data_IF_705063319970
#
_entry.id   IF_705063319970
#
_cell.length_a   1.000
_cell.length_b   1.000
_cell.length_c   1.000
_cell.angle_alpha   90.00
_cell.angle_beta   90.00
_cell.angle_gamma   90.00
#
_symmetry.space_group_name_H-M   'P 1'
#
loop_
_entity.id
_entity.type
_entity.pdbx_description
1 polymer ?
#
# COMPACT_ATOMS: atom_id res chain seq x y z
N UNK A 1 -45.78 -9.56 51.14
CA UNK A 1 -44.04 -10.55 51.24
C UNK A 1 -44.23 -9.87 49.72
N UNK A 2 -43.57 -9.05 49.25
CA UNK A 2 -43.08 -8.12 47.51
C UNK A 2 -41.70 -8.42 47.39
N UNK A 3 -41.22 -9.55 46.28
CA UNK A 3 -40.56 -9.68 45.85
C UNK A 3 -39.92 -8.79 44.48
N UNK A 4 -38.98 -7.76 44.89
CA UNK A 4 -38.38 -7.07 44.06
C UNK A 4 -37.65 -7.78 43.30
N UNK A 5 -37.81 -8.01 41.63
CA UNK A 5 -37.14 -8.89 40.65
C UNK A 5 -36.25 -7.70 40.23
N UNK A 6 -34.53 -7.85 40.03
CA UNK A 6 -34.07 -7.40 39.92
C UNK A 6 -33.22 -7.53 38.86
N UNK A 7 -33.64 -6.48 37.82
CA UNK A 7 -33.61 -7.05 36.46
C UNK A 7 -31.93 -6.53 35.91
N UNK A 8 -31.25 -7.23 35.71
CA UNK A 8 -29.84 -7.42 35.48
C UNK A 8 -29.59 -7.22 33.80
N UNK A 9 -29.24 -5.18 33.82
CA UNK A 9 -28.78 -4.82 32.57
C UNK A 9 -27.68 -5.08 32.27
N UNK A 10 -27.46 -6.70 31.38
CA UNK A 10 -26.12 -6.60 30.47
C UNK A 10 -25.69 -5.62 29.82
N UNK A 11 -25.02 -4.46 30.14
CA UNK A 11 -24.22 -3.38 28.65
C UNK A 11 -23.25 -4.22 28.26
N UNK A 12 -24.02 -4.86 26.96
CA UNK A 12 -22.62 -5.63 25.88
C UNK A 12 -21.76 -4.42 25.75
N UNK A 13 -20.66 -4.05 26.08
CA UNK A 13 -19.77 -2.72 25.29
C UNK A 13 -18.94 -3.96 23.95
N UNK A 14 -19.74 -3.64 22.87
CA UNK A 14 -19.36 -3.90 21.55
C UNK A 14 -17.96 -3.24 21.72
N UNK A 15 -16.75 -3.96 21.81
CA UNK A 15 -15.70 -3.70 21.29
C UNK A 15 -15.88 -3.60 20.20
N UNK A 16 -15.59 -2.68 19.36
CA UNK A 16 -15.07 -1.81 18.13
C UNK A 16 -13.76 -2.16 18.01
N UNK A 17 -13.55 -3.34 17.65
CA UNK A 17 -11.88 -3.76 17.16
C UNK A 17 -12.00 -2.78 16.42
N UNK A 18 -11.03 -1.89 15.66
CA UNK A 18 -10.59 -0.89 14.90
C UNK A 18 -10.50 -1.83 13.39
N UNK A 19 -11.56 -1.83 12.91
CA UNK A 19 -11.29 -2.50 11.10
C UNK A 19 -10.01 -1.93 10.64
N UNK A 20 -8.79 -1.92 10.88
CA UNK A 20 -7.53 -1.71 10.49
C UNK A 20 -7.81 -2.09 8.58
N UNK A 21 -8.43 -1.27 7.88
CA UNK A 21 -7.98 -1.34 6.25
C UNK A 21 -6.72 -1.67 6.05
N UNK A 22 -6.67 -2.43 4.70
CA UNK A 22 -5.45 -2.48 4.25
C UNK A 22 -5.13 -1.44 3.20
N UNK A 23 -3.47 -1.02 3.13
CA UNK A 23 -3.80 0.02 2.00
C UNK A 23 -4.25 -0.34 0.65
N UNK A 24 -3.68 0.37 -0.61
CA UNK A 24 -4.27 0.34 -1.82
C UNK A 24 -4.28 -1.67 -1.33
N UNK A 25 -6.27 -1.69 -2.13
CA UNK A 25 -6.29 -3.05 -1.83
C UNK A 25 -5.48 -3.87 -3.03
N UNK A 26 -5.66 -4.76 -2.69
CA UNK A 26 -5.17 -6.59 -3.73
C UNK A 26 -4.49 -5.91 -4.98
N UNK A 27 -5.83 -5.22 -5.84
CA UNK A 27 -5.16 -4.63 -7.16
C UNK A 27 -4.58 -3.85 -7.37
N UNK A 28 -4.86 -2.46 -6.32
CA UNK A 28 -3.64 -1.67 -6.37
C UNK A 28 -2.30 -1.63 -6.13
N UNK A 29 -2.12 -2.67 -5.00
CA UNK A 29 -0.65 -3.16 -4.99
C UNK A 29 0.18 -4.35 -6.07
N UNK A 30 -0.88 -4.57 -6.44
CA UNK A 30 -1.00 -5.55 -8.14
C UNK A 30 -0.36 -4.57 -9.20
N UNK A 31 -1.44 -3.55 -9.06
CA UNK A 31 -1.33 -3.01 -10.23
C UNK A 31 0.34 -2.22 -10.49
N UNK A 32 0.73 -1.65 -9.27
CA UNK A 32 1.99 -0.78 -9.08
C UNK A 32 3.64 -2.17 -9.54
N UNK A 33 3.27 -2.87 -9.26
CA UNK A 33 4.32 -4.09 -9.14
C UNK A 33 3.95 -4.47 -10.72
N UNK A 34 2.71 -5.02 -11.05
CA UNK A 34 2.48 -4.95 -12.78
C UNK A 34 3.50 -4.20 -13.39
N UNK A 35 2.92 -2.91 -13.50
CA UNK A 35 3.62 -1.77 -14.17
C UNK A 35 5.16 -1.49 -14.12
N UNK A 36 5.80 -1.95 -12.87
CA UNK A 36 7.49 -1.91 -12.27
C UNK A 36 7.58 -3.25 -13.06
N UNK A 37 6.92 -4.14 -13.13
CA UNK A 37 7.82 -5.68 -13.65
C UNK A 37 8.05 -5.52 -15.06
N UNK A 38 6.62 -4.77 -16.26
CA UNK A 38 6.89 -4.55 -17.51
C UNK A 38 8.23 -3.36 -17.66
N UNK A 39 8.78 -2.79 -17.02
CA UNK A 39 9.37 -1.69 -16.90
C UNK A 39 11.02 -1.85 -16.53
N UNK A 40 11.27 -3.33 -16.22
CA UNK A 40 12.58 -3.59 -15.86
C UNK A 40 13.56 -3.93 -16.54
N UNK A 41 14.60 -3.44 -16.76
CA UNK A 41 15.62 -3.81 -17.64
C UNK A 41 15.82 -5.07 -17.76
N UNK A 42 16.61 -6.04 -18.74
CA UNK A 42 17.41 -7.22 -18.52
C UNK A 42 17.96 -7.53 -17.21
N UNK A 43 18.72 -6.90 -16.71
CA UNK A 43 19.65 -7.00 -15.63
C UNK A 43 18.62 -7.12 -14.37
N UNK A 44 18.28 -5.84 -14.03
CA UNK A 44 17.15 -5.64 -12.94
C UNK A 44 16.08 -6.56 -13.10
N UNK A 45 15.05 -7.24 -14.32
CA UNK A 45 14.38 -8.57 -14.22
C UNK A 45 14.81 -9.67 -14.15
N UNK A 46 16.49 -9.98 -14.43
CA UNK A 46 16.98 -11.00 -13.85
C UNK A 46 17.25 -11.46 -12.33
N UNK A 47 17.63 -10.41 -12.03
CA UNK A 47 17.93 -9.98 -10.61
C UNK A 47 15.88 -10.33 -9.51
N UNK A 48 15.27 -9.75 -9.78
CA UNK A 48 13.79 -9.92 -9.39
C UNK A 48 13.47 -11.30 -9.28
N UNK A 49 13.33 -12.06 -10.89
CA UNK A 49 13.03 -13.02 -10.93
C UNK A 49 13.96 -14.43 -10.60
N UNK A 50 15.19 -14.21 -10.25
CA UNK A 50 15.91 -14.91 -9.34
C UNK A 50 15.50 -15.04 -7.92
N UNK A 51 15.04 -13.58 -7.45
CA UNK A 51 14.33 -13.08 -5.92
C UNK A 51 13.19 -14.25 -5.72
N UNK A 52 12.41 -13.73 -6.61
CA UNK A 52 11.12 -13.74 -6.70
C UNK A 52 10.48 -14.85 -7.57
N UNK A 53 11.07 -15.43 -8.02
CA UNK A 53 10.15 -16.82 -9.36
C UNK A 53 10.61 -17.84 -8.38
N UNK A 54 9.72 -19.06 -8.58
CA UNK A 54 10.71 -20.33 -7.86
C UNK A 54 10.39 -21.29 -9.35
N UNK A 55 11.78 -22.16 -9.69
CA UNK A 55 11.98 -22.44 -10.74
C UNK A 55 10.77 -23.26 -11.33
N UNK A 56 9.88 -23.88 -10.93
CA UNK A 56 8.91 -24.34 -10.80
C UNK A 56 7.09 -23.61 -11.21
N UNK A 57 7.90 -22.21 -11.43
CA UNK A 57 6.64 -21.39 -11.74
C UNK A 57 5.30 -21.42 -11.02
N UNK A 58 5.12 -22.58 -9.82
CA UNK A 58 3.87 -23.22 -9.30
C UNK A 58 3.89 -23.31 -8.00
N UNK A 59 5.20 -23.13 -7.32
CA UNK A 59 5.12 -22.97 -5.55
C UNK A 59 5.17 -21.67 -4.95
N UNK A 60 4.42 -20.97 -4.33
CA UNK A 60 4.62 -19.86 -2.96
C UNK A 60 6.21 -20.03 -2.77
N UNK A 61 6.17 -18.92 -3.13
CA UNK A 61 7.65 -18.06 -2.35
C UNK A 61 7.85 -19.07 -0.94
N UNK A 62 7.96 -20.34 -0.71
CA UNK A 62 7.67 -21.15 0.24
C UNK A 62 9.39 -20.89 1.26
N UNK A 63 9.85 -20.00 0.76
CA UNK A 63 11.24 -19.28 1.11
C UNK A 63 11.04 -17.86 2.47
N UNK A 64 9.76 -16.68 1.70
CA UNK A 64 9.30 -16.21 2.62
C UNK A 64 8.59 -16.42 3.75
N UNK A 65 8.21 -18.18 3.86
CA UNK A 65 6.59 -18.47 4.69
C UNK A 65 7.76 -19.48 6.11
N UNK A 66 9.38 -19.90 6.12
CA UNK A 66 9.56 -20.21 7.08
C UNK A 66 9.72 -19.37 8.32
N UNK A 67 9.21 -19.47 9.41
CA UNK A 67 9.48 -18.46 10.22
C UNK A 67 8.29 -18.00 10.67
N UNK A 68 8.11 -16.89 11.02
CA UNK A 68 6.74 -15.93 11.35
C UNK A 68 5.36 -16.40 10.47
N UNK A 69 5.89 -16.24 9.80
CA UNK A 69 4.79 -16.20 8.69
C UNK A 69 3.97 -17.38 8.31
N UNK A 70 2.41 -17.24 8.65
CA UNK A 70 1.59 -18.18 8.27
C UNK A 70 1.58 -19.29 7.13
N UNK A 71 1.48 -20.38 7.33
CA UNK A 71 1.52 -20.91 5.79
C UNK A 71 0.70 -20.49 4.78
N UNK A 72 -1.02 -19.95 5.44
CA UNK A 72 -1.73 -19.43 4.79
C UNK A 72 -1.63 -18.72 3.73
N UNK A 73 -0.64 -17.56 4.43
CA UNK A 73 -0.18 -16.13 3.84
C UNK A 73 0.42 -16.47 2.55
N UNK A 74 1.23 -17.30 2.70
CA UNK A 74 2.46 -17.51 1.44
C UNK A 74 1.62 -18.64 0.66
N UNK A 75 0.84 -19.13 0.49
CA UNK A 75 0.03 -19.89 -0.61
C UNK A 75 -0.48 -18.98 -1.40
N UNK A 76 -0.97 -17.44 -1.35
CA UNK A 76 -0.87 -16.32 -1.80
C UNK A 76 0.06 -16.09 -2.88
N UNK A 77 1.39 -15.93 -2.53
CA UNK A 77 2.38 -15.65 -3.10
C UNK A 77 3.39 -16.11 -4.11
N UNK A 78 3.19 -16.11 -5.37
CA UNK A 78 4.20 -16.77 -6.11
C UNK A 78 5.10 -16.12 -7.33
N UNK A 79 5.10 -14.51 -6.95
CA UNK A 79 5.66 -14.18 -8.24
C UNK A 79 5.72 -12.51 -7.48
N UNK A 80 6.34 -11.84 -8.61
CA UNK A 80 6.57 -10.37 -8.56
C UNK A 80 5.82 -9.86 -8.38
N UNK A 81 4.30 -9.96 -8.96
CA UNK A 81 3.32 -9.07 -8.69
C UNK A 81 2.53 -9.22 -7.89
N UNK A 82 2.51 -10.93 -6.94
CA UNK A 82 1.66 -11.05 -5.75
C UNK A 82 2.28 -11.00 -5.00
N UNK A 83 3.95 -10.63 -4.71
CA UNK A 83 4.46 -10.37 -3.26
C UNK A 83 4.61 -9.12 -3.00
N UNK A 84 3.47 -8.35 -3.88
CA UNK A 84 3.37 -6.98 -3.57
C UNK A 84 2.04 -6.50 -2.16
N UNK A 85 1.44 -7.74 -2.12
CA UNK A 85 -0.05 -8.03 -1.08
C UNK A 85 0.72 -8.79 -0.01
N UNK A 86 1.51 -9.20 -0.37
CA UNK A 86 2.30 -10.07 1.12
C UNK A 86 2.47 -9.95 2.77
N UNK A 87 2.96 -8.50 2.85
CA UNK A 87 2.73 -7.63 3.46
C UNK A 87 1.48 -7.39 4.19
N UNK A 88 0.58 -7.25 3.78
CA UNK A 88 -1.27 -7.02 4.19
C UNK A 88 -1.76 -8.37 4.49
N UNK A 89 -0.94 -9.07 3.96
CA UNK A 89 -1.61 -10.59 4.85
C UNK A 89 -0.72 -10.76 6.18
N UNK A 90 -0.13 -10.15 6.71
CA UNK A 90 -0.10 -10.19 7.97
C UNK A 90 -0.66 -9.89 8.96
N UNK A 91 -1.55 -8.62 8.38
CA UNK A 91 -2.41 -7.78 9.63
C UNK A 91 -3.16 -8.34 10.18
N UNK A 92 -3.45 -8.26 11.39
CA UNK A 92 -4.06 -8.91 12.61
C UNK A 92 -3.34 -10.31 13.12
N UNK A 93 -2.19 -10.64 13.12
CA UNK A 93 -1.38 -11.53 13.83
C UNK A 93 -0.53 -10.74 14.72
N UNK A 94 -0.79 -10.91 15.84
CA UNK A 94 0.06 -10.14 17.42
C UNK A 94 1.22 -10.37 16.91
N UNK A 95 2.21 -11.53 16.18
CA UNK A 95 3.71 -11.44 15.98
C UNK A 95 4.27 -10.52 14.65
N UNK A 96 2.93 -10.07 13.61
CA UNK A 96 3.62 -9.27 12.97
C UNK A 96 2.86 -7.71 13.20
N UNK A 97 2.31 -7.37 14.29
CA UNK A 97 1.58 -5.94 14.98
C UNK A 97 2.84 -5.24 14.83
N UNK A 98 4.28 -5.58 14.82
CA UNK A 98 5.37 -3.99 14.57
C UNK A 98 6.00 -3.96 13.16
N UNK A 99 4.59 -4.23 12.12
CA UNK A 99 4.96 -3.78 10.83
C UNK A 99 3.65 -3.30 10.12
N UNK A 100 3.00 -3.00 10.95
CA UNK A 100 1.67 -2.00 10.99
C UNK A 100 2.19 -0.74 11.15
N UNK A 101 2.92 0.08 12.15
CA UNK A 101 3.82 1.42 11.76
C UNK A 101 4.59 1.35 10.16
N UNK A 102 4.83 0.32 9.42
CA UNK A 102 5.56 0.62 8.70
C UNK A 102 4.98 1.02 7.20
N UNK A 103 3.32 0.90 7.44
CA UNK A 103 2.31 1.44 6.07
C UNK A 103 2.17 2.36 6.18
N UNK A 104 2.55 3.43 6.62
CA UNK A 104 2.18 4.85 7.05
C UNK A 104 3.52 5.38 7.50
N UNK A 105 2.73 7.16 7.26
CA UNK A 105 3.14 8.26 8.13
C UNK A 105 2.67 9.06 8.81
N UNK A 106 2.57 9.79 9.45
CA UNK A 106 2.16 10.72 9.78
C UNK A 106 3.28 12.26 9.86
N UNK A 107 2.97 12.07 8.20
CA UNK A 107 4.00 13.01 7.82
C UNK A 107 3.19 14.78 8.01
N UNK A 108 3.64 15.88 8.43
CA UNK A 108 3.06 17.08 8.51
C UNK A 108 1.24 17.01 9.03
N UNK A 109 1.04 16.62 10.19
CA UNK A 109 -0.49 16.35 10.25
C UNK A 109 -1.21 17.34 10.14
N UNK A 110 -2.91 16.83 9.89
CA UNK A 110 -3.99 17.83 9.28
C UNK A 110 -4.10 18.49 10.89
N UNK A 111 -4.51 19.56 10.69
CA UNK A 111 -5.51 20.27 12.45
C UNK A 111 -6.72 21.04 12.02
N UNK A 112 -7.65 20.46 11.84
CA UNK A 112 -9.27 20.87 10.77
C UNK A 112 -9.90 21.58 12.40
N UNK A 113 -10.12 22.32 12.18
CA UNK A 113 -10.92 23.63 13.24
C UNK A 113 -10.38 23.49 14.53
N UNK A 114 -8.80 22.96 15.13
CA UNK A 114 -8.30 23.39 16.44
C UNK A 114 -6.56 23.79 16.00
N UNK A 115 -6.20 24.11 17.03
CA UNK A 115 -4.92 24.76 16.86
C UNK A 115 -3.74 23.35 16.43
N UNK A 116 -3.03 24.32 15.98
CA UNK A 116 -1.62 23.13 15.80
C UNK A 116 -1.21 22.57 16.73
N UNK A 117 -0.25 21.46 17.16
CA UNK A 117 0.20 20.98 17.88
C UNK A 117 1.66 20.31 17.26
N UNK A 118 2.65 20.75 18.12
CA UNK A 118 4.21 19.95 18.43
C UNK A 118 4.39 18.76 19.11
N UNK A 119 3.19 18.28 19.70
CA UNK A 119 3.47 16.58 20.26
C UNK A 119 3.15 15.79 19.00
N UNK A 120 2.82 15.90 17.84
CA UNK A 120 2.33 14.46 16.99
C UNK A 120 2.67 14.81 15.85
N UNK A 121 3.41 13.79 14.98
CA UNK A 121 4.16 13.87 14.04
C UNK A 121 4.57 12.33 13.61
N UNK A 122 5.26 12.31 12.76
CA UNK A 122 5.67 11.08 12.02
C UNK A 122 6.13 10.21 13.84
N UNK A 123 5.60 8.81 13.33
CA UNK A 123 6.37 7.73 14.04
C UNK A 123 7.61 7.51 13.77
N UNK A 124 8.86 6.78 14.59
CA UNK A 124 10.64 6.58 14.15
C UNK A 124 10.34 5.84 13.58
N UNK A 125 9.27 4.87 13.13
CA UNK A 125 9.75 3.93 11.87
C UNK A 125 8.78 4.15 11.41
N UNK A 126 8.15 4.10 10.14
CA UNK A 126 7.28 4.45 8.86
C UNK A 126 7.94 3.99 7.78
N UNK A 127 6.52 4.33 6.87
CA UNK A 127 6.92 3.99 5.44
C UNK A 127 8.49 4.66 4.90
N UNK A 128 8.51 5.80 4.84
CA UNK A 128 9.64 6.78 4.53
C UNK A 128 11.15 5.93 4.96
N UNK A 129 11.05 5.88 6.27
CA UNK A 129 12.29 4.71 7.34
C UNK A 129 12.01 3.04 6.42
N UNK A 130 11.22 2.63 6.52
CA UNK A 130 11.30 1.77 5.56
C UNK A 130 11.51 1.38 4.70
N UNK A 131 11.47 2.41 3.33
CA UNK A 131 11.61 2.42 2.13
C UNK A 131 13.23 2.65 2.13
N UNK A 132 13.54 3.85 2.76
CA UNK A 132 15.12 4.15 2.72
C UNK A 132 16.08 2.85 3.11
N UNK A 133 15.73 2.06 4.55
CA UNK A 133 16.20 1.01 4.64
C UNK A 133 16.22 -0.37 3.41
N UNK A 134 14.99 -0.65 3.17
CA UNK A 134 15.26 -1.90 2.12
C UNK A 134 15.83 -1.45 0.90
N UNK A 135 15.65 -0.35 0.47
CA UNK A 135 16.87 0.61 -0.37
C UNK A 135 18.30 0.46 0.12
N UNK A 136 18.44 1.12 0.81
CA UNK A 136 20.19 0.50 1.27
C UNK A 136 20.29 -0.76 1.32
N UNK A 137 19.46 -1.62 2.21
CA UNK A 137 19.62 -3.42 2.02
C UNK A 137 19.78 -3.81 0.77
N UNK A 138 19.25 -3.51 -0.37
CA UNK A 138 19.00 -4.38 -1.33
C UNK A 138 20.34 -3.83 -2.33
N UNK A 139 20.77 -2.25 -2.10
CA UNK A 139 21.84 -1.98 -2.58
C UNK A 139 23.47 -2.37 -2.47
N UNK A 140 23.46 -2.96 -0.98
CA UNK A 140 24.39 -3.55 -0.33
C UNK A 140 24.29 -5.19 -0.70
N UNK A 141 23.52 -5.99 -0.82
CA UNK A 141 23.17 -7.50 -0.94
C UNK A 141 23.42 -7.65 0.95
N UNK A 142 22.81 -8.45 0.82
CA UNK A 142 22.86 -9.07 2.33
C UNK A 142 23.71 -10.63 1.88
N UNK A 143 23.90 -11.01 0.82
CA UNK A 143 24.97 -12.12 0.21
C UNK A 143 23.48 -13.50 0.94
N UNK A 144 22.32 -12.93 1.73
CA UNK A 144 21.23 -14.27 1.30
C UNK A 144 20.19 -13.54 0.85
N UNK A 145 20.36 -14.68 -0.38
CA UNK A 145 18.76 -14.39 -0.82
C UNK A 145 17.22 -14.13 -0.36
N UNK A 146 16.96 -15.32 0.58
CA UNK A 146 16.20 -15.24 1.70
C UNK A 146 15.74 -13.82 1.79
N UNK A 147 16.64 -13.52 2.66
CA UNK A 147 17.21 -11.71 3.19
C UNK A 147 16.43 -10.57 2.16
N UNK A 148 17.34 -10.97 0.77
CA UNK A 148 16.90 -9.95 -0.45
C UNK A 148 15.48 -10.20 -0.65
N UNK A 149 15.07 -11.31 -0.82
CA UNK A 149 13.82 -11.44 -1.36
C UNK A 149 12.98 -11.24 -0.61
N UNK A 150 12.56 -10.98 1.04
CA UNK A 150 12.11 -10.19 2.08
C UNK A 150 11.92 -8.81 1.81
N UNK A 151 12.98 -8.05 1.41
CA UNK A 151 13.74 -7.00 1.41
C UNK A 151 12.93 -5.92 0.31
N UNK A 152 12.92 -7.04 -0.83
CA UNK A 152 12.34 -6.69 -2.19
C UNK A 152 10.98 -6.71 -1.83
N UNK A 153 10.20 -7.56 -1.52
CA UNK A 153 8.89 -7.86 -1.11
C UNK A 153 8.06 -6.39 -0.47
N UNK A 154 8.96 -6.31 0.96
CA UNK A 154 8.79 -5.35 1.66
C UNK A 154 8.53 -3.77 0.37
N UNK A 155 10.10 -3.27 0.33
CA UNK A 155 9.54 -2.46 -0.69
C UNK A 155 8.88 -2.39 -2.04
N UNK A 156 8.44 -3.42 -2.64
CA UNK A 156 7.31 -3.61 -3.65
C UNK A 156 6.14 -3.18 -2.96
N UNK A 157 5.62 -3.76 -1.37
CA UNK A 157 4.52 -3.00 -0.67
C UNK A 157 4.32 -1.42 -0.73
N UNK A 158 5.32 -1.17 0.10
CA UNK A 158 5.60 0.36 0.79
C UNK A 158 5.43 1.35 -0.24
N UNK A 159 5.87 1.14 -1.12
CA UNK A 159 6.34 2.30 -2.61
C UNK A 159 5.02 2.27 -3.19
N UNK A 160 3.77 0.97 -2.80
CA UNK A 160 2.21 1.31 -3.15
C UNK A 160 1.82 2.27 -1.50
N UNK A 161 2.04 2.21 -0.89
CA UNK A 161 2.06 2.60 0.82
C UNK A 161 1.66 4.16 0.17
N UNK A 162 3.34 4.52 0.59
CA UNK A 162 3.35 5.94 0.03
C UNK A 162 2.77 6.53 -0.86
N UNK A 163 2.47 6.18 -1.85
CA UNK A 163 1.70 6.72 -3.03
C UNK A 163 0.10 6.53 -2.79
N UNK A 164 -0.34 6.05 -2.02
CA UNK A 164 -1.75 6.54 -1.19
C UNK A 164 -2.08 7.52 -0.61
N UNK A 165 -2.69 8.71 -1.13
CA UNK A 165 -2.67 10.02 -0.33
C UNK A 165 -2.97 10.04 1.29
N UNK A 166 -3.74 8.95 1.83
CA UNK A 166 -4.52 9.10 3.05
C UNK A 166 -3.15 7.95 3.89
N UNK A 167 -1.96 7.75 3.49
CA UNK A 167 -1.08 7.22 4.39
C UNK A 167 0.17 7.84 4.33
N UNK A 168 -0.05 9.45 4.03
CA UNK A 168 1.08 10.47 4.38
C UNK A 168 0.56 11.07 5.33
N UNK A 169 -0.52 10.98 6.22
CA UNK A 169 -1.11 12.43 7.64
C UNK A 169 -2.38 11.38 7.81
N UNK A 170 -2.35 12.15 8.78
CA UNK A 170 -3.62 11.84 10.13
C UNK A 170 -4.13 13.45 10.46
N UNK A 171 -5.72 13.56 10.07
CA UNK A 171 -6.36 14.70 10.55
C UNK A 171 -7.13 14.72 12.21
N UNK A 172 -6.84 15.64 12.43
CA UNK A 172 -7.09 15.93 13.95
C UNK A 172 -8.16 16.97 14.02
N UNK A 173 -9.16 17.02 14.80
CA UNK A 173 -9.96 17.73 15.46
C UNK A 173 -10.66 17.54 16.70
N UNK A 174 -11.78 18.21 17.45
CA UNK A 174 -11.63 18.42 18.66
C UNK A 174 -12.68 17.39 18.72
N UNK A 175 -13.53 16.61 18.11
CA UNK A 175 -13.95 14.74 18.32
C UNK A 175 -12.72 14.18 18.24
N UNK A 176 -11.85 14.11 17.40
CA UNK A 176 -10.69 13.48 17.35
C UNK A 176 -9.32 13.65 17.68
N UNK A 177 -8.76 13.99 19.05
CA UNK A 177 -8.16 14.68 19.49
C UNK A 177 -6.74 13.60 19.12
N UNK A 178 -7.15 12.06 19.52
CA UNK A 178 -5.52 11.32 18.79
C UNK A 178 -5.51 10.99 17.23
N UNK A 179 -6.47 12.05 16.33
CA UNK A 179 -6.05 11.68 14.91
C UNK A 179 -7.31 11.07 14.62
N UNK A 180 -7.53 11.26 13.03
CA UNK A 180 -8.43 9.88 12.53
C UNK A 180 -7.98 8.28 11.61
N UNK A 181 -6.51 8.12 12.31
CA UNK A 181 -6.21 7.36 11.80
C UNK A 181 -5.70 7.34 10.39
N UNK A 182 -5.23 8.71 9.52
CA UNK A 182 -5.42 8.79 7.87
C UNK A 182 -6.88 8.39 7.13
N UNK A 183 -7.81 8.67 8.38
CA UNK A 183 -9.64 8.44 7.86
C UNK A 183 -9.98 7.24 8.05
N UNK A 184 -9.41 6.34 8.74
CA UNK A 184 -10.52 5.25 8.93
C UNK A 184 -11.14 5.65 10.11
N UNK A 185 -10.84 6.49 10.77
CA UNK A 185 -12.14 7.02 11.43
C UNK A 185 -13.48 8.12 11.20
N UNK A 186 -12.77 8.38 9.61
CA UNK A 186 -13.41 9.44 8.77
C UNK A 186 -14.81 8.69 8.12
N UNK A 187 -16.14 8.10 8.80
CA UNK A 187 -16.81 7.12 8.10
C UNK A 187 -17.64 8.21 6.99
N UNK A 188 -17.86 7.04 6.26
CA UNK A 188 -18.42 7.25 5.12
C UNK A 188 -19.85 6.38 5.10
N UNK A 189 -20.92 6.77 4.52
CA UNK A 189 -22.38 5.94 3.99
C UNK A 189 -21.87 4.76 2.79
N UNK A 190 -22.14 3.83 3.01
CA UNK A 190 -21.92 2.64 2.43
C UNK A 190 -23.26 2.80 1.01
N UNK A 191 -23.18 2.37 0.27
CA UNK A 191 -24.30 2.70 -1.02
C UNK A 191 -23.88 0.90 -1.90
N UNK A 192 -24.89 0.58 -2.65
CA UNK A 192 -25.11 -0.71 -3.20
C UNK A 192 -23.73 -0.57 -4.53
N UNK A 193 -23.06 0.50 -4.65
CA UNK A 193 -22.21 1.04 -5.77
C UNK A 193 -20.78 1.03 -4.80
N UNK A 194 -20.86 1.56 -3.37
CA UNK A 194 -19.75 1.60 -2.52
C UNK A 194 -19.76 0.84 -1.49
N UNK A 195 -19.16 -0.38 -1.08
CA UNK A 195 -18.96 -0.85 0.40
C UNK A 195 -18.33 -0.01 1.51
N UNK A 196 -17.75 0.83 0.99
CA UNK A 196 -16.25 1.70 1.65
C UNK A 196 -17.47 2.61 2.90
N UNK A 197 -17.43 1.88 4.30
CA UNK A 197 -17.53 2.83 5.34
C UNK A 197 -16.35 3.49 6.48
N UNK A 198 -15.66 4.21 5.25
CA UNK A 198 -14.60 4.87 5.85
C UNK A 198 -13.74 5.54 4.47
N UNK A 199 -13.19 7.04 4.69
CA UNK A 199 -12.26 7.03 3.77
C UNK A 199 -11.39 6.83 3.24
N UNK A 200 -10.20 6.34 4.58
CA UNK A 200 -9.30 5.41 4.11
C UNK A 200 -9.58 3.88 3.10
N UNK A 201 -10.63 3.60 3.83
CA UNK A 201 -11.17 2.42 2.69
C UNK A 201 -11.65 2.69 1.27
N UNK A 202 -12.50 3.82 1.24
CA UNK A 202 -12.82 4.49 -0.11
C UNK A 202 -11.70 4.25 -0.97
N UNK A 203 -10.50 5.03 -0.24
CA UNK A 203 -9.40 5.48 -0.95
C UNK A 203 -8.51 4.54 -1.13
N UNK A 204 -8.27 3.36 -0.76
CA UNK A 204 -7.67 2.14 -1.06
C UNK A 204 -8.01 1.34 -1.82
N UNK A 205 -9.59 1.09 -1.89
CA UNK A 205 -10.17 0.70 -3.26
C UNK A 205 -10.19 1.53 -4.44
N UNK A 206 -9.38 2.91 -4.43
CA UNK A 206 -9.16 4.09 -5.84
C UNK A 206 -10.56 4.36 -6.12
N UNK A 207 -11.18 4.46 -4.85
CA UNK A 207 -12.45 5.10 -5.50
C UNK A 207 -13.48 3.89 -5.86
N UNK A 208 -13.32 2.52 -6.13
CA UNK A 208 -13.54 1.21 -6.70
C UNK A 208 -13.63 1.92 -8.27
N UNK A 209 -12.35 2.42 -8.88
CA UNK A 209 -11.65 2.29 -10.27
C UNK A 209 -11.40 0.71 -10.48
N UNK A 210 -11.22 0.11 -9.96
CA UNK A 210 -11.07 -1.92 -10.06
C UNK A 210 -11.87 -2.23 -9.95
N UNK A 211 -12.95 -1.84 -9.01
CA UNK A 211 -14.21 -2.45 -8.47
C UNK A 211 -13.63 -2.63 -7.19
N UNK A 212 -14.26 -3.42 -6.18
CA UNK A 212 -14.05 -3.44 -4.69
C UNK A 212 -13.69 -4.44 -4.18
N UNK A 213 -13.50 -5.51 -4.93
CA UNK A 213 -12.92 -6.76 -4.97
C UNK A 213 -12.20 -7.19 -5.28
N UNK A 214 -10.62 -7.68 -5.00
CA UNK A 214 -9.50 -8.43 -6.09
C UNK A 214 -9.88 -9.36 -6.46
N UNK A 215 -9.17 -9.77 -7.52
CA UNK A 215 -9.00 -10.89 -7.65
C UNK A 215 -8.32 -11.67 -6.68
N UNK A 216 -8.60 -13.09 -6.49
CA UNK A 216 -8.20 -14.03 -5.48
C UNK A 216 -7.13 -14.24 -5.86
N UNK A 217 -6.13 -14.78 -5.14
CA UNK A 217 -4.83 -15.11 -5.22
C UNK A 217 -4.34 -16.77 -4.27
N UNK A 218 -3.91 -17.30 -5.31
CA UNK A 218 -3.04 -17.02 -6.21
C UNK A 218 -3.82 -16.89 -7.42
N UNK A 219 -3.18 -16.03 -8.62
CA UNK A 219 -4.08 -15.41 -9.27
C UNK A 219 -4.07 -16.57 -10.55
N UNK A 220 -5.35 -17.02 -11.19
CA UNK A 220 -5.29 -17.88 -12.60
C UNK A 220 -4.97 -17.10 -13.83
N UNK A 221 -4.71 -17.67 -14.85
CA UNK A 221 -4.55 -17.16 -16.23
C UNK A 221 -5.42 -15.79 -16.61
N UNK A 222 -6.45 -16.28 -16.10
CA UNK A 222 -7.80 -14.24 -16.24
C UNK A 222 -7.91 -13.68 -15.77
N UNK A 223 -7.31 -13.80 -14.32
CA UNK A 223 -7.33 -12.71 -13.69
C UNK A 223 -5.72 -11.98 -13.84
N UNK A 224 -4.63 -12.71 -14.33
CA UNK A 224 -3.52 -12.14 -15.32
C UNK A 224 -3.36 -11.53 -15.91
N UNK A 225 -4.28 -11.92 -16.87
CA UNK A 225 -4.51 -11.08 -18.25
C UNK A 225 -5.29 -10.15 -18.03
N UNK A 226 -6.02 -9.78 -17.37
CA UNK A 226 -7.01 -8.63 -16.56
C UNK A 226 -6.21 -7.70 -15.98
N UNK A 227 -5.74 -7.97 -14.73
CA UNK A 227 -4.21 -7.54 -14.00
C UNK A 227 -3.30 -6.78 -15.31
N UNK A 228 -3.01 -7.55 -16.23
CA UNK A 228 -2.06 -6.92 -17.68
C UNK A 228 -3.24 -5.86 -18.15
N UNK A 229 -4.01 -6.00 -18.32
CA UNK A 229 -4.76 -5.18 -19.20
C UNK A 229 -5.20 -3.87 -18.57
N UNK A 230 -5.25 -3.93 -17.19
CA UNK A 230 -5.84 -2.99 -16.21
C UNK A 230 -4.08 -2.08 -15.86
N UNK A 231 -3.03 -2.58 -16.06
CA UNK A 231 -1.47 -1.97 -16.40
C UNK A 231 -1.17 -1.04 -17.12
N UNK A 232 -1.66 -2.13 -18.68
CA UNK A 232 -1.66 -1.14 -19.87
C UNK A 232 -2.34 -0.06 -20.20
N UNK A 233 -3.56 -0.47 -20.01
CA UNK A 233 -4.13 0.70 -19.40
C UNK A 233 -4.13 2.35 -18.84
N UNK A 234 -3.71 1.46 -17.44
CA UNK A 234 -2.84 3.24 -17.01
C UNK A 234 -1.85 3.52 -17.39
N UNK A 235 -1.06 2.83 -17.85
CA UNK A 235 0.28 3.30 -18.87
C UNK A 235 -0.07 3.98 -19.88
N UNK A 236 -1.13 3.17 -20.80
CA UNK A 236 -1.59 4.23 -22.03
C UNK A 236 -1.91 5.72 -21.52
N UNK A 237 -2.85 5.92 -20.43
CA UNK A 237 -3.33 7.20 -20.00
C UNK A 237 -2.54 7.90 -19.14
N UNK A 238 -1.57 7.52 -18.43
CA UNK A 238 -0.54 8.10 -17.65
C UNK A 238 0.87 7.91 -18.18
N UNK A 239 1.63 8.05 -19.76
CA UNK A 239 2.73 7.82 -20.02
C UNK A 239 4.15 8.30 -19.20
N UNK A 240 4.48 7.33 -18.99
CA UNK A 240 5.99 7.65 -18.18
C UNK A 240 6.44 9.26 -18.60
N UNK A 241 6.69 9.47 -20.40
CA UNK A 241 7.57 10.46 -20.64
C UNK A 241 6.81 11.73 -20.29
N UNK A 242 5.57 11.27 -19.88
CA UNK A 242 4.57 12.86 -20.11
C UNK A 242 4.46 12.88 -18.16
N UNK A 243 5.33 12.19 -17.38
CA UNK A 243 5.17 12.24 -15.76
C UNK A 243 6.89 13.06 -15.77
N UNK A 244 7.23 13.53 -15.53
CA UNK A 244 8.31 14.64 -14.70
C UNK A 244 8.47 13.30 -13.52
N UNK A 245 7.74 13.57 -12.54
CA UNK A 245 7.84 13.42 -11.43
C UNK A 245 7.86 11.76 -11.45
N UNK A 246 7.72 10.94 -12.71
CA UNK A 246 7.99 9.72 -12.57
C UNK A 246 9.99 9.55 -12.10
N UNK A 247 10.40 10.31 -12.51
CA UNK A 247 12.19 10.36 -12.51
C UNK A 247 12.74 10.67 -11.14
N UNK A 248 11.53 11.41 -10.25
CA UNK A 248 11.83 11.79 -9.00
C UNK A 248 11.96 10.60 -8.24
N UNK A 249 13.28 10.18 -7.64
CA UNK A 249 13.07 8.50 -7.02
C UNK A 249 13.38 8.67 -5.04
N UNK A 250 13.25 10.51 -4.78
CA UNK A 250 13.37 10.64 -3.83
C UNK A 250 12.07 10.72 -2.34
N UNK A 251 12.20 9.07 -1.64
CA UNK A 251 10.83 8.50 -1.31
C UNK A 251 10.31 10.25 -0.13
N UNK A 252 10.94 10.58 0.07
CA UNK A 252 10.58 12.38 1.02
C UNK A 252 9.63 13.25 0.38
N UNK A 253 9.73 13.13 -0.73
CA UNK A 253 9.11 13.77 -1.83
C UNK A 253 7.96 13.07 -2.37
N UNK A 254 8.06 11.89 -2.52
CA UNK A 254 6.60 10.87 -2.64
C UNK A 254 5.67 11.19 -1.32
N UNK A 255 5.90 11.02 -0.18
CA UNK A 255 5.46 11.51 1.00
C UNK A 255 4.99 13.31 1.08
N UNK A 256 5.46 14.23 0.53
CA UNK A 256 5.19 15.02 0.17
C UNK A 256 3.75 15.24 -0.22
N UNK A 257 3.84 14.28 -1.90
CA UNK A 257 3.03 14.90 -2.68
C UNK A 257 1.92 14.12 -2.38
N UNK A 258 2.05 13.22 -1.66
CA UNK A 258 0.76 12.45 -1.16
C UNK A 258 -0.02 12.96 0.33
N UNK A 259 0.86 13.45 0.89
CA UNK A 259 0.25 14.74 2.02
C UNK A 259 -0.61 15.73 1.36
N UNK A 260 -0.02 16.35 0.77
CA UNK A 260 -0.99 17.16 -0.31
C UNK A 260 -2.42 16.95 -1.05
N UNK A 261 -1.93 15.61 -1.36
CA UNK A 261 -2.78 15.30 -1.83
C UNK A 261 -4.50 14.98 -1.12
N UNK A 262 -3.66 14.40 0.12
CA UNK A 262 -4.38 13.97 1.19
C UNK A 262 -5.48 15.21 1.68
N UNK A 263 -5.01 16.30 1.78
CA UNK A 263 -5.62 17.73 2.31
C UNK A 263 -6.15 18.29 1.29
N UNK A 264 -5.41 18.15 -0.15
CA UNK A 264 -6.45 19.15 -1.08
C UNK A 264 -7.36 18.18 -1.57
N UNK A 265 -7.35 17.17 -1.58
CA UNK A 265 -8.64 15.75 -2.37
C UNK A 265 -9.02 15.06 -1.77
N UNK A 266 -8.66 14.26 -0.60
CA UNK A 266 -9.02 13.12 -0.10
C UNK A 266 -9.86 13.45 1.58
N UNK A 267 -9.62 14.43 2.04
CA UNK A 267 -10.08 15.88 3.06
C UNK A 267 -11.18 16.57 2.19
N UNK A 268 -10.73 16.76 0.94
CA UNK A 268 -11.78 17.79 0.57
C UNK A 268 -13.37 17.47 -0.09
N UNK A 269 -13.96 18.87 -0.13
CA UNK A 269 -15.17 18.24 -0.72
C UNK A 269 -16.16 17.00 -0.06
N UNK A 270 -15.84 16.30 1.20
CA UNK A 270 -16.06 15.55 1.78
C UNK A 270 -16.82 15.60 2.74
N UNK A 271 -17.92 14.77 3.58
CA UNK A 271 -18.42 14.79 4.93
C UNK A 271 -18.55 13.77 5.10
N UNK A 272 -18.44 13.85 6.73
CA UNK A 272 -18.14 12.77 7.44
C UNK A 272 -19.79 11.82 7.47
N UNK A 273 -20.07 10.85 7.62
CA UNK A 273 -21.66 10.05 7.16
C UNK A 273 -22.50 10.44 6.41
N UNK A 274 -21.69 10.89 5.08
CA UNK A 274 -22.41 11.11 3.77
C UNK A 274 -21.90 9.93 2.99
N UNK A 275 -22.71 9.94 1.51
CA UNK A 275 -22.46 9.50 0.61
C UNK A 275 -21.01 10.55 -0.49
N UNK A 276 -20.58 9.79 -0.71
CA UNK A 276 -19.40 10.38 -1.84
C UNK A 276 -20.37 11.05 -2.81
N UNK A 277 -20.19 12.12 -3.27
CA UNK A 277 -20.43 12.85 -4.59
C UNK A 277 -20.09 12.55 -5.29
N UNK A 278 -20.65 12.04 -6.49
CA UNK A 278 -20.22 11.37 -8.42
C UNK A 278 -18.93 12.33 -8.66
N UNK A 279 -18.90 13.85 -8.78
CA UNK A 279 -18.13 14.92 -8.63
C UNK A 279 -16.38 14.08 -8.17
N UNK A 280 -16.76 14.30 -6.26
CA UNK A 280 -15.67 13.65 -5.50
C UNK A 280 -15.30 12.11 -5.64
N UNK A 281 -15.86 11.76 -6.44
CA UNK A 281 -16.07 9.98 -6.36
C UNK A 281 -14.63 10.17 -7.77
N UNK A 282 -15.05 10.41 -9.03
CA UNK A 282 -14.62 10.66 -10.44
C UNK A 282 -13.34 11.40 -9.79
N UNK A 283 -12.90 12.27 -8.76
CA UNK A 283 -11.20 12.92 -8.57
C UNK A 283 -10.78 12.29 -7.97
N UNK A 284 -11.49 10.94 -6.84
CA UNK A 284 -10.72 10.38 -6.14
C UNK A 284 -9.99 8.76 -7.64
N UNK A 285 -10.86 8.40 -8.28
CA UNK A 285 -10.19 7.79 -9.12
C UNK A 285 -9.75 8.38 -9.83
N UNK A 286 -9.44 9.54 -10.62
CA UNK A 286 -8.26 10.27 -11.63
C UNK A 286 -6.85 10.00 -10.71
N UNK A 287 -7.30 10.37 -9.44
CA UNK A 287 -6.29 10.75 -8.60
C UNK A 287 -5.29 9.38 -8.34
N UNK A 288 -6.22 8.73 -8.32
CA UNK A 288 -6.03 7.02 -7.68
C UNK A 288 -5.00 6.39 -8.70
N UNK A 289 -5.78 6.56 -10.07
CA UNK A 289 -4.89 6.68 -10.85
C UNK A 289 -3.71 6.45 -11.57
N UNK A 290 -3.14 7.64 -11.27
CA UNK A 290 -2.11 8.62 -11.69
C UNK A 290 -1.10 7.88 -10.72
N UNK A 291 -1.95 8.03 -9.41
CA UNK A 291 -0.80 7.72 -8.17
C UNK A 291 -0.55 6.15 -8.47
N UNK A 292 -1.19 5.55 -8.49
CA UNK A 292 -0.76 3.86 -9.47
C UNK A 292 0.34 3.54 -10.35
N UNK A 293 0.17 4.46 -11.25
CA UNK A 293 0.81 4.65 -12.00
C UNK A 293 2.69 4.84 -12.00
N UNK A 294 2.58 6.40 -10.88
CA UNK A 294 3.84 7.03 -10.75
C UNK A 294 4.41 5.71 -9.94
N UNK A 295 3.70 5.14 -8.70
CA UNK A 295 4.31 4.18 -8.38
C UNK A 295 5.15 3.55 -8.58
N UNK A 296 4.43 2.77 -9.75
CA UNK A 296 5.17 1.54 -10.78
C UNK A 296 6.04 1.72 -11.44
N UNK A 297 6.29 3.46 -11.95
CA UNK A 297 7.36 3.91 -12.40
C UNK A 297 8.24 3.93 -11.47
N UNK A 298 7.84 4.76 -10.34
CA UNK A 298 9.31 4.72 -9.93
C UNK A 298 9.96 3.04 -9.15
N UNK A 299 9.00 2.18 -9.04
CA UNK A 299 9.61 1.65 -8.49
C UNK A 299 10.64 0.87 -9.06
N UNK A 300 10.07 0.81 -10.42
CA UNK A 300 10.93 -0.01 -11.80
C UNK A 300 11.98 1.08 -12.02
N UNK A 301 12.07 2.07 -11.98
CA UNK A 301 13.00 3.23 -11.96
C UNK A 301 13.80 2.78 -10.89
N UNK A 302 13.56 2.59 -9.50
CA UNK A 302 14.78 2.46 -7.98
C UNK A 302 15.18 0.86 -8.33
N UNK A 303 14.35 0.34 -9.26
CA UNK A 303 14.71 -1.14 -9.51
C UNK A 303 15.81 -1.48 -10.08
N UNK A 304 15.64 -0.69 -11.23
CA UNK A 304 16.73 -0.77 -12.86
C UNK A 304 18.21 0.22 -11.54
N UNK A 305 17.93 0.72 -11.21
CA UNK A 305 19.32 1.50 -10.51
C UNK A 305 19.78 0.74 -9.75
N UNK A 306 19.12 0.06 -8.69
CA UNK A 306 19.22 -1.18 -7.87
C UNK A 306 20.07 -2.44 -8.32
N UNK A 307 19.72 -2.58 -9.50
CA UNK A 307 19.98 -3.82 -9.95
C UNK A 307 20.62 -3.80 -11.51
N UNK A 308 21.49 -2.75 -11.25
CA UNK A 308 22.63 -2.60 -12.90
C UNK A 308 23.27 -3.69 -13.11
N UNK A 309 23.96 -4.25 -14.21
CA UNK A 309 24.47 -5.18 -14.97
C UNK A 309 26.08 -4.86 -13.79
N UNK A 310 26.92 -5.82 -13.38
CA UNK A 310 28.30 -4.99 -12.97
C UNK A 310 28.94 -4.86 -14.67
N UNK A 311 29.56 -4.34 -14.25
CA UNK A 311 30.58 -3.82 -15.58
C UNK A 311 31.41 -4.96 -16.09
N UNK A 312 31.36 -5.15 -17.52
CA UNK A 312 32.32 -6.59 -18.00
C UNK A 312 33.56 -6.53 -17.32
N UNK A 313 33.98 -7.93 -16.95
CA UNK A 313 35.09 -8.45 -16.53
C UNK A 313 36.10 -7.79 -17.57
N UNK A 314 36.99 -6.92 -17.07
CA UNK A 314 38.25 -6.74 -17.85
C UNK A 314 38.57 -7.82 -18.51
N UNK A 315 39.31 -7.77 -19.67
CA UNK A 315 39.93 -9.07 -20.23
C UNK A 315 40.86 -9.50 -20.12
N UNK A 316 41.46 -10.61 -19.57
CA UNK A 316 42.35 -11.31 -18.61
C UNK A 316 43.94 -10.61 -19.67
N UNK A 317 44.68 -10.26 -18.78
CA UNK A 317 46.29 -9.58 -18.95
C UNK A 317 46.75 -10.85 -19.46
#
# INVERSE_FOLDING_TARGET
>A
MRTARRALILSAVLLLLPLRAPAWHDVGHMLVAQIAYLRLTPAAKGRVDKLLVTPEGRRPLIHLCAGYYMAATCEKTYDPVTIAVWMDDFRGDSLTDEYDPWHYINHKPFFDGIPARTDVGPEPVNVLDRINWAVNTLRRGTGRDRTDAETLGFLYHLVGDVHQPLHATTRYTAALPDGDMGGNLFRLKATDGSPATSLHFFWDAAAGAFGFEGPRRPLDPAARARLRSLADGLMKEHPADSLPAAKDLEPLNWVEESNQLARRVAYANIKENETPSKAYTDEARRVSRLRLALAGYRLAALLNLLFVEPPPAAPPR
#
